data_IF_852929320634
#
_entry.id   IF_852929320634
#
_cell.length_a   1.000
_cell.length_b   1.000
_cell.length_c   1.000
_cell.angle_alpha   90.00
_cell.angle_beta   90.00
_cell.angle_gamma   90.00
#
_symmetry.space_group_name_H-M   'P 1'
#
loop_
_entity.id
_entity.type
_entity.pdbx_description
1 polymer ?
#
# COMPACT_ATOMS: atom_id res chain seq x y z
N UNK A 1 2.07 -13.34 -16.34
CA UNK A 1 1.34 -12.50 -17.35
C UNK A 1 0.48 -11.71 -16.97
N UNK A 2 0.42 -10.19 -17.72
CA UNK A 2 -0.60 -9.82 -17.09
C UNK A 2 -1.76 -10.20 -17.75
N UNK A 3 -3.39 -10.03 -16.93
CA UNK A 3 -4.35 -10.49 -17.42
C UNK A 3 -5.04 -11.96 -17.17
N UNK A 4 -3.67 -12.60 -16.71
CA UNK A 4 -4.11 -14.06 -15.87
C UNK A 4 -4.42 -14.40 -14.42
N UNK A 5 -4.35 -13.47 -13.65
CA UNK A 5 -4.57 -13.17 -11.85
C UNK A 5 -3.17 -13.57 -11.44
N UNK A 6 -3.56 -13.39 -10.47
CA UNK A 6 -2.33 -13.68 -9.67
C UNK A 6 -2.08 -15.05 -8.38
N UNK A 7 -0.98 -15.58 -8.35
CA UNK A 7 -1.12 -17.14 -7.59
C UNK A 7 -0.41 -17.11 -7.18
N UNK A 8 -0.35 -18.28 -6.55
CA UNK A 8 0.63 -18.73 -4.86
C UNK A 8 0.83 -20.17 -4.73
N UNK A 9 1.75 -20.74 -5.38
CA UNK A 9 1.69 -22.43 -5.40
C UNK A 9 0.94 -22.91 -5.75
N UNK A 10 0.75 -22.37 -7.38
CA UNK A 10 -0.68 -22.65 -8.06
C UNK A 10 -2.22 -21.97 -7.85
N UNK A 11 -1.90 -21.91 -6.41
CA UNK A 11 -3.13 -21.11 -6.16
C UNK A 11 -3.44 -19.82 -6.42
N UNK A 12 -4.49 -19.67 -6.96
CA UNK A 12 -5.07 -18.15 -7.61
C UNK A 12 -5.60 -16.95 -6.10
N UNK A 13 -4.74 -15.85 -5.98
CA UNK A 13 -5.11 -15.41 -4.37
C UNK A 13 -5.64 -13.93 -5.26
N UNK A 14 -6.00 -13.37 -4.13
CA UNK A 14 -7.15 -11.88 -3.91
C UNK A 14 -6.70 -11.40 -2.64
N UNK A 15 -7.49 -10.22 -3.12
CA UNK A 15 -7.05 -9.13 -2.05
C UNK A 15 -8.42 -9.27 -1.12
N UNK A 16 -8.59 -8.71 0.21
CA UNK A 16 -9.86 -9.05 0.81
C UNK A 16 -10.72 -7.87 0.38
N UNK A 17 -11.95 -7.83 1.03
CA UNK A 17 -12.89 -6.75 0.89
C UNK A 17 -13.16 -5.87 1.89
N UNK A 18 -12.51 -5.94 3.12
CA UNK A 18 -12.34 -5.10 4.69
C UNK A 18 -12.62 -3.65 4.40
N UNK A 19 -12.91 -2.99 5.30
CA UNK A 19 -13.14 -1.28 5.52
C UNK A 19 -12.11 -1.18 6.42
N UNK A 20 -11.64 -0.31 6.31
CA UNK A 20 -10.85 0.01 7.92
C UNK A 20 -11.73 -0.03 8.93
N UNK A 21 -13.07 0.42 9.29
CA UNK A 21 -13.48 -0.06 9.95
C UNK A 21 -13.54 -2.04 10.28
N UNK A 22 -13.24 -2.59 9.38
CA UNK A 22 -13.11 -3.70 9.61
C UNK A 22 -12.44 -4.62 11.27
N UNK A 23 -12.99 -5.34 11.45
CA UNK A 23 -12.23 -5.76 12.76
C UNK A 23 -11.17 -6.86 12.44
N UNK A 24 -11.13 -7.25 11.21
CA UNK A 24 -10.19 -8.38 10.78
C UNK A 24 -9.19 -7.26 9.79
N UNK A 25 -8.96 -5.89 9.83
CA UNK A 25 -8.35 -5.18 8.93
C UNK A 25 -7.21 -5.03 9.47
N UNK A 26 -6.49 -5.17 9.22
CA UNK A 26 -4.76 -4.69 9.19
C UNK A 26 -4.30 -4.12 8.47
N UNK A 27 -3.54 -3.11 8.39
CA UNK A 27 -2.60 -2.58 7.75
C UNK A 27 -1.26 -2.17 8.27
N UNK A 28 -0.51 -2.36 7.10
CA UNK A 28 0.90 -1.99 7.30
C UNK A 28 1.29 -0.79 6.68
N UNK A 29 2.12 0.16 7.41
CA UNK A 29 2.22 1.65 7.42
C UNK A 29 4.26 1.42 7.57
N UNK A 30 4.79 1.43 6.54
CA UNK A 30 6.09 1.78 6.43
C UNK A 30 6.86 3.10 7.03
N UNK A 31 7.74 2.94 8.01
CA UNK A 31 8.14 4.25 7.93
C UNK A 31 9.44 4.25 8.35
N UNK A 32 10.28 4.82 8.39
CA UNK A 32 11.94 5.38 8.49
C UNK A 32 12.25 7.04 8.34
N UNK A 33 13.19 6.63 9.35
CA UNK A 33 14.26 8.38 9.71
C UNK A 33 14.27 9.18 8.06
N UNK A 34 14.59 8.61 7.36
CA UNK A 34 14.96 9.10 6.13
C UNK A 34 14.13 8.68 5.34
N UNK A 35 12.72 8.42 5.08
CA UNK A 35 11.91 8.43 4.40
C UNK A 35 10.95 9.70 3.79
N UNK A 36 11.15 9.94 1.89
CA UNK A 36 10.62 10.78 1.59
C UNK A 36 9.50 11.42 2.21
N UNK A 37 8.25 11.26 2.68
CA UNK A 37 7.43 11.41 3.30
C UNK A 37 7.14 10.79 4.75
N UNK A 38 6.41 11.81 5.24
CA UNK A 38 5.83 11.55 7.03
C UNK A 38 4.87 10.92 6.74
N UNK A 39 4.53 9.39 7.60
CA UNK A 39 3.30 8.63 7.73
C UNK A 39 2.60 9.02 8.91
N UNK A 40 3.49 9.37 9.60
CA UNK A 40 3.21 9.43 11.17
C UNK A 40 1.60 9.85 11.58
N UNK A 41 1.03 11.36 10.92
CA UNK A 41 -0.16 11.80 11.02
C UNK A 41 -1.16 10.69 10.09
N UNK A 42 -0.85 9.77 9.25
CA UNK A 42 -1.40 9.11 8.62
C UNK A 42 -1.98 7.78 9.76
N UNK A 43 -0.98 7.04 10.12
CA UNK A 43 -1.08 6.14 11.14
C UNK A 43 -1.90 6.14 12.32
N UNK A 44 -1.44 7.90 12.64
CA UNK A 44 -2.27 8.01 13.92
C UNK A 44 -4.02 8.34 13.66
N UNK A 45 -4.20 8.52 12.24
CA UNK A 45 -5.57 8.55 12.33
C UNK A 45 -6.51 6.93 11.67
N UNK A 46 -5.34 6.61 11.01
CA UNK A 46 -5.82 5.16 10.69
C UNK A 46 -6.13 4.16 11.83
N UNK A 47 -5.12 4.23 12.53
CA UNK A 47 -5.01 3.38 14.05
C UNK A 47 -6.15 3.43 14.73
N UNK A 48 -7.45 4.43 14.94
CA UNK A 48 -8.34 5.07 15.15
C UNK A 48 -9.50 3.98 14.95
N UNK A 49 -9.11 3.58 13.86
CA UNK A 49 -10.18 2.54 13.05
C UNK A 49 -9.70 1.31 12.54
N UNK A 50 -8.43 0.83 12.49
CA UNK A 50 -7.86 -0.35 12.23
C UNK A 50 -6.56 -0.53 12.95
N UNK A 51 -5.96 -1.80 12.94
CA UNK A 51 -4.56 -2.38 13.52
C UNK A 51 -3.82 -2.07 12.42
N UNK A 52 -2.60 -1.33 13.56
CA UNK A 52 -1.54 -1.12 12.26
C UNK A 52 -0.28 -1.91 12.95
N UNK A 53 0.42 -1.77 12.15
CA UNK A 53 1.79 -2.93 11.85
C UNK A 53 2.80 -1.92 11.23
N UNK A 54 4.28 -2.30 11.24
CA UNK A 54 4.94 -1.98 10.36
C UNK A 54 6.27 -2.93 9.98
N UNK A 55 6.40 -3.91 8.71
CA UNK A 55 7.02 -4.80 8.97
C UNK A 55 8.39 -4.56 8.16
N UNK A 56 8.88 -2.96 7.49
CA UNK A 56 10.11 -2.58 6.88
C UNK A 56 10.32 -3.49 5.88
N UNK A 57 9.25 -3.75 4.87
CA UNK A 57 9.19 -4.67 3.78
C UNK A 57 8.09 -4.19 3.34
N UNK A 58 8.03 -3.42 2.00
CA UNK A 58 7.11 -3.28 0.76
C UNK A 58 6.66 -4.10 0.24
N UNK A 59 7.46 -5.34 -0.50
CA UNK A 59 7.53 -6.31 -0.93
C UNK A 59 6.73 -7.24 -0.44
N UNK A 60 6.80 -7.30 1.46
CA UNK A 60 6.22 -8.83 1.99
C UNK A 60 4.85 -7.72 2.26
N UNK A 61 4.86 -6.44 2.27
CA UNK A 61 3.38 -5.76 2.88
C UNK A 61 2.52 -6.03 1.66
N UNK A 62 3.04 -5.87 0.54
CA UNK A 62 2.20 -5.70 -0.16
C UNK A 62 1.80 -6.89 -1.05
N UNK A 63 2.88 -8.29 -1.02
CA UNK A 63 2.53 -9.95 -0.93
C UNK A 63 1.03 -9.79 -0.33
N UNK A 64 1.43 -9.68 1.17
CA UNK A 64 0.44 -9.62 1.89
C UNK A 64 -1.12 -8.78 1.91
N UNK A 65 -1.22 -7.58 0.86
CA UNK A 65 -2.32 -7.34 0.41
C UNK A 65 -3.09 -8.15 -0.76
N UNK A 66 -2.11 -8.51 -1.77
CA UNK A 66 -2.45 -9.53 -2.67
C UNK A 66 -2.87 -11.19 -2.52
N UNK A 67 -2.59 -11.48 -0.97
CA UNK A 67 -3.74 -12.71 -0.39
C UNK A 67 -4.60 -12.38 0.42
N UNK A 68 -4.83 -10.95 0.77
CA UNK A 68 -5.76 -10.46 1.82
C UNK A 68 -5.53 -10.69 2.86
N UNK A 69 -4.54 -10.80 3.14
CA UNK A 69 -3.52 -10.67 4.91
C UNK A 69 -3.49 -9.14 5.34
N UNK A 70 -3.69 -8.55 4.93
CA UNK A 70 -3.62 -6.50 4.88
C UNK A 70 -4.64 -6.48 4.21
N UNK A 71 -5.61 -5.14 4.65
CA UNK A 71 -6.56 -4.36 3.63
C UNK A 71 -5.55 -2.87 3.06
N UNK A 72 -4.39 -2.71 3.54
CA UNK A 72 -3.86 -1.37 3.04
C UNK A 72 -2.24 -1.46 3.43
N UNK A 73 -1.80 -1.08 2.45
CA UNK A 73 -0.03 -1.25 2.84
C UNK A 73 0.23 0.51 2.27
N UNK A 74 1.12 1.39 3.26
CA UNK A 74 1.12 2.38 2.90
C UNK A 74 3.07 2.57 2.95
N UNK A 75 3.71 3.31 1.99
CA UNK A 75 5.00 3.42 1.90
C UNK A 75 5.39 4.69 1.35
N UNK A 76 6.31 5.20 1.78
CA UNK A 76 6.43 6.64 2.48
C UNK A 76 7.27 7.51 1.16
N UNK A 77 7.44 6.43 0.67
CA UNK A 77 8.46 6.33 -0.74
C UNK A 77 10.01 6.73 -0.13
N UNK A 78 10.49 7.35 -1.49
CA UNK A 78 12.25 7.03 -1.18
C UNK A 78 12.83 7.93 -2.15
N UNK A 79 14.02 8.66 -2.34
CA UNK A 79 14.55 9.74 -3.04
C UNK A 79 14.94 8.78 -4.12
N UNK A 80 15.33 7.76 -4.31
CA UNK A 80 15.76 7.10 -4.88
C UNK A 80 14.85 6.15 -6.13
N UNK A 81 15.09 5.37 -7.33
CA UNK A 81 13.91 4.61 -8.10
C UNK A 81 13.71 3.41 -7.11
N UNK A 82 12.43 2.89 -7.27
CA UNK A 82 12.28 1.59 -6.45
C UNK A 82 11.14 0.65 -7.17
N UNK A 83 12.33 -0.17 -7.53
CA UNK A 83 11.74 -1.63 -8.46
C UNK A 83 10.76 -2.60 -7.57
N UNK A 84 10.76 -2.36 -6.45
CA UNK A 84 9.90 -3.25 -5.32
C UNK A 84 8.35 -3.12 -5.75
N UNK A 85 8.43 -1.49 -6.15
CA UNK A 85 6.99 -1.43 -5.68
C UNK A 85 6.09 -1.61 -7.79
N UNK A 86 6.85 -1.74 -8.56
CA UNK A 86 6.82 -2.23 -9.65
C UNK A 86 6.52 -3.42 -10.00
N UNK A 87 7.26 -4.45 -9.13
CA UNK A 87 6.67 -6.21 -9.32
C UNK A 87 5.53 -6.20 -8.35
N UNK A 88 5.64 -5.89 -7.32
CA UNK A 88 3.99 -5.71 -6.25
C UNK A 88 2.87 -5.07 -6.90
N UNK A 89 2.77 -3.81 -8.13
CA UNK A 89 1.64 -3.42 -8.97
C UNK A 89 1.47 -4.26 -9.49
N UNK A 90 2.16 -5.20 -10.30
CA UNK A 90 1.46 -6.06 -10.96
C UNK A 90 0.44 -7.50 -10.37
N UNK A 91 1.57 -7.77 -9.30
CA UNK A 91 0.68 -8.80 -8.55
C UNK A 91 -0.37 -8.54 -7.91
N UNK A 92 -0.31 -7.24 -7.01
CA UNK A 92 -1.45 -6.58 -6.13
C UNK A 92 -2.83 -6.73 -7.59
N UNK A 93 -2.62 -5.72 -8.61
CA UNK A 93 -3.55 -5.54 -9.53
C UNK A 93 -4.24 -6.77 -10.13
N UNK A 94 -3.42 -8.11 -10.68
CA UNK A 94 -4.02 -8.96 -11.20
C UNK A 94 -4.73 -9.64 -10.11
N UNK A 95 -4.22 -9.74 -8.53
CA UNK A 95 -5.27 -9.86 -7.07
C UNK A 95 -6.42 -9.04 -7.02
N UNK A 96 -6.63 -8.27 -7.76
CA UNK A 96 -8.19 -7.57 -7.71
C UNK A 96 -7.72 -6.16 -6.75
N UNK A 97 -6.53 -5.39 -6.59
CA UNK A 97 -6.13 -4.30 -5.54
C UNK A 97 -5.96 -3.29 -6.54
N UNK A 98 -5.85 -2.02 -5.91
CA UNK A 98 -5.24 -1.13 -6.62
C UNK A 98 -3.55 -0.59 -6.02
N UNK A 99 -3.09 -0.35 -6.79
CA UNK A 99 -1.55 0.55 -6.34
C UNK A 99 -1.16 2.35 -7.18
N UNK A 100 -1.17 2.75 -6.49
CA UNK A 100 -1.03 3.99 -6.85
C UNK A 100 -0.09 4.85 -5.93
N UNK A 101 0.83 6.05 -6.67
CA UNK A 101 1.42 6.98 -5.48
C UNK A 101 0.79 7.54 -4.30
N UNK A 102 0.55 7.89 -3.29
CA UNK A 102 0.38 8.82 -2.27
C UNK A 102 -0.70 9.95 -2.66
N UNK A 103 -0.77 10.81 -3.86
CA UNK A 103 -1.71 11.38 -4.14
C UNK A 103 -2.78 10.85 -5.26
N UNK A 104 -2.45 9.62 -5.55
CA UNK A 104 -3.81 8.83 -6.49
C UNK A 104 -2.85 8.76 -8.01
N UNK A 105 -2.13 9.03 -8.21
CA UNK A 105 -1.42 9.28 -9.61
C UNK A 105 -0.79 7.64 -10.05
N UNK A 106 -1.27 7.18 -10.96
CA UNK A 106 -0.17 6.06 -11.66
C UNK A 106 1.24 6.85 -11.56
N UNK A 107 2.56 6.07 -11.24
CA UNK A 107 3.64 6.64 -10.98
C UNK A 107 4.71 5.53 -12.25
N UNK A 108 5.85 6.37 -12.49
CA UNK A 108 6.76 5.52 -13.22
C UNK A 108 7.62 5.16 -11.92
N UNK A 109 8.56 3.66 -12.01
CA UNK A 109 9.21 3.15 -11.10
C UNK A 109 10.80 3.43 -11.60
N UNK A 110 11.24 3.68 -12.62
CA UNK A 110 12.56 4.25 -13.20
C UNK A 110 12.90 5.52 -12.94
N UNK A 111 12.32 6.07 -11.57
CA UNK A 111 12.79 7.43 -11.20
C UNK A 111 11.91 7.35 -10.06
N UNK A 112 12.71 8.27 -8.92
CA UNK A 112 12.27 8.70 -7.80
C UNK A 112 10.77 8.66 -7.75
N UNK A 113 9.90 8.00 -6.58
CA UNK A 113 8.40 7.47 -6.63
C UNK A 113 8.09 8.82 -5.23
N UNK A 114 6.86 9.05 -5.48
CA UNK A 114 5.99 9.55 -4.65
C UNK A 114 5.34 8.83 -3.48
N UNK A 115 6.24 7.66 -3.12
CA UNK A 115 5.50 6.61 -2.22
C UNK A 115 4.45 5.80 -2.93
N UNK A 116 3.78 5.18 -2.22
CA UNK A 116 2.02 4.17 -2.80
C UNK A 116 1.38 3.88 -1.78
N UNK A 117 0.48 3.91 -2.24
CA UNK A 117 -1.04 3.20 -1.63
C UNK A 117 -1.25 1.75 -1.62
N UNK A 118 -1.10 1.24 -1.34
CA UNK A 118 -1.04 -0.94 -1.75
C UNK A 118 -2.45 -0.89 -1.21
N UNK A 119 -3.79 -1.24 -1.89
CA UNK A 119 -5.26 -1.95 -1.14
C UNK A 119 -5.88 -2.23 -1.92
N UNK A 120 -6.98 -2.80 -1.26
CA UNK A 120 -8.53 -3.55 -2.04
C UNK A 120 -9.19 -1.98 -2.79
N UNK A 121 -10.39 -2.89 -3.11
CA UNK A 121 -10.99 -1.51 -3.98
C UNK A 121 -11.68 -0.05 -3.13
N UNK A 122 -12.64 -1.47 -1.60
CA UNK A 122 -13.14 -0.72 -0.79
C UNK A 122 -12.24 0.26 0.11
N UNK A 123 -10.96 0.22 0.39
CA UNK A 123 -10.66 1.03 1.18
C UNK A 123 -10.01 1.82 0.43
N UNK A 124 -9.65 2.12 -0.62
CA UNK A 124 -8.90 3.11 -1.11
C UNK A 124 -9.05 4.70 -1.42
N UNK A 125 -10.07 4.93 -1.65
CA UNK A 125 -11.04 6.16 -1.71
C UNK A 125 -10.80 6.96 -0.51
N UNK A 126 -11.21 5.94 1.13
CA UNK A 126 -10.57 6.35 1.94
C UNK A 126 -9.69 6.76 2.55
N UNK A 127 -8.64 5.97 2.13
CA UNK A 127 -7.41 5.91 2.49
C UNK A 127 -6.62 7.35 1.30
N UNK A 128 -7.01 7.33 0.52
CA UNK A 128 -6.80 8.66 -0.40
C UNK A 128 -7.10 9.52 -0.07
N UNK A 129 -8.36 9.53 0.47
CA UNK A 129 -8.50 10.87 1.14
C UNK A 129 -7.48 11.58 2.48
N UNK A 130 -7.51 10.12 3.56
CA UNK A 130 -7.01 10.53 4.84
C UNK A 130 -5.40 10.93 4.60
N UNK A 131 -4.68 10.13 3.52
CA UNK A 131 -3.41 10.57 2.67
C UNK A 131 -3.39 11.97 2.67
N UNK A 132 -3.83 12.42 1.45
CA UNK A 132 -4.30 13.82 0.78
C UNK A 132 -4.17 14.85 2.00
N UNK A 133 -4.97 14.69 2.92
CA UNK A 133 -5.43 15.53 3.75
C UNK A 133 -3.98 15.75 5.32
N UNK A 134 -3.23 14.37 5.34
CA UNK A 134 -2.48 15.02 6.47
C UNK A 134 -1.00 14.28 5.77
N UNK A 135 -0.19 14.36 4.89
CA UNK A 135 0.80 14.03 3.61
C UNK A 135 1.89 14.73 3.92
N UNK A 136 2.64 14.95 4.67
CA UNK A 136 3.99 15.95 4.71
C UNK A 136 5.16 15.59 4.00
N UNK A 137 5.70 15.88 3.07
CA UNK A 137 7.36 15.85 2.92
C UNK A 137 8.65 16.16 3.98
N UNK A 138 9.43 15.26 4.41
CA UNK A 138 10.08 15.63 4.92
C UNK A 138 10.95 16.56 4.27
N UNK A 139 11.56 17.01 5.07
CA UNK A 139 13.08 17.99 4.24
C UNK A 139 14.66 17.46 4.14
#
# INVERSE_FOLDING_TARGET
AVNNGAYQNDKRIFVNNYTLENKESLVNIDMWPAAKYNLYPIEEEIGKKSYTVTIGSIIRAGIGVAKGDFTLALFPGTKDKNCDIAAIKIIVEEAGGIVTDLYGNEQRYDQPIKGAIICNKNVYNKALTIVKERIKEND
#
